data_IF_216567973084
#
_entry.id   IF_216567973084
#
_cell.length_a   1.000
_cell.length_b   1.000
_cell.length_c   1.000
_cell.angle_alpha   90.00
_cell.angle_beta   90.00
_cell.angle_gamma   90.00
#
_symmetry.space_group_name_H-M   'P 1'
#
loop_
_entity.id
_entity.type
_entity.pdbx_description
1 polymer ?
#
# COMPACT_ATOMS: atom_id res chain seq x y z
N UNK A 1 9.75 -20.47 12.53
CA UNK A 1 9.30 -19.50 12.38
C UNK A 1 9.27 -19.42 10.36
N UNK A 2 8.33 -20.29 10.19
CA UNK A 2 7.66 -20.20 8.26
C UNK A 2 8.49 -19.00 7.61
N UNK A 3 9.14 -18.16 7.51
CA UNK A 3 8.87 -17.23 6.81
C UNK A 3 7.87 -17.93 5.46
N UNK A 4 7.12 -17.27 4.79
CA UNK A 4 6.48 -17.49 4.11
C UNK A 4 6.55 -17.04 2.91
N UNK A 5 7.41 -17.57 2.37
CA UNK A 5 8.59 -17.06 0.82
C UNK A 5 7.11 -17.18 -0.38
N UNK A 6 5.90 -15.81 -0.29
CA UNK A 6 5.43 -15.43 -1.69
C UNK A 6 6.40 -14.73 -2.69
N UNK A 7 6.73 -15.60 -3.36
CA UNK A 7 8.02 -14.80 -4.16
C UNK A 7 7.27 -13.64 -5.36
N UNK A 8 5.75 -14.03 -5.11
CA UNK A 8 4.75 -12.62 -6.15
C UNK A 8 4.90 -11.67 -5.06
N UNK A 9 5.05 -11.55 -3.83
CA UNK A 9 5.12 -10.66 -3.04
C UNK A 9 6.76 -9.50 -2.85
N UNK A 10 7.67 -11.02 -2.44
CA UNK A 10 8.80 -10.01 -3.20
C UNK A 10 9.40 -9.31 -4.30
N UNK A 11 8.99 -10.14 -5.35
CA UNK A 11 8.61 -9.53 -6.85
C UNK A 11 7.91 -8.08 -6.49
N UNK A 12 6.71 -7.86 -6.62
CA UNK A 12 5.96 -6.78 -6.26
C UNK A 12 7.00 -5.81 -5.07
N UNK A 13 7.32 -6.09 -3.84
CA UNK A 13 8.54 -5.56 -3.38
C UNK A 13 9.68 -4.56 -4.16
N UNK A 14 10.23 -6.11 -4.93
CA UNK A 14 11.65 -5.28 -5.79
C UNK A 14 11.24 -4.45 -6.63
N UNK A 15 10.09 -4.82 -7.28
CA UNK A 15 9.46 -3.98 -8.46
C UNK A 15 9.21 -2.19 -7.93
N UNK A 16 7.94 -2.38 -6.67
CA UNK A 16 8.59 -1.10 -6.49
C UNK A 16 9.50 -0.30 -5.56
N UNK A 17 10.57 -1.12 -5.50
CA UNK A 17 12.03 -0.92 -4.77
C UNK A 17 12.88 -0.20 -6.27
N UNK A 18 13.08 -0.85 -6.94
CA UNK A 18 14.08 -0.29 -8.00
C UNK A 18 13.83 -0.18 -9.28
N UNK A 19 12.24 0.18 -9.20
CA UNK A 19 12.20 0.48 -10.07
C UNK A 19 11.31 2.27 -10.33
N UNK A 20 10.79 2.94 -11.14
CA UNK A 20 9.89 3.79 -11.11
C UNK A 20 8.57 3.73 -11.85
N UNK A 21 8.03 2.44 -11.35
CA UNK A 21 6.86 2.09 -12.99
C UNK A 21 5.59 1.69 -11.76
N UNK A 22 4.76 2.14 -12.51
CA UNK A 22 3.11 1.86 -11.81
C UNK A 22 2.73 0.51 -11.44
N UNK A 23 2.52 -0.13 -10.42
CA UNK A 23 1.88 -1.51 -10.38
C UNK A 23 0.62 -1.73 -9.84
N UNK A 24 -0.65 -2.44 -10.27
CA UNK A 24 -1.36 -2.73 -9.78
C UNK A 24 -2.10 -4.05 -9.09
N UNK A 25 -1.35 -3.98 -7.69
CA UNK A 25 -1.58 -5.14 -7.08
C UNK A 25 -3.24 -5.91 -6.20
N UNK A 26 -3.43 -6.94 -7.03
CA UNK A 26 -5.08 -7.33 -6.33
C UNK A 26 -4.56 -9.05 -6.07
N UNK A 27 -5.63 -9.35 -5.20
CA UNK A 27 -5.59 -10.73 -4.58
C UNK A 27 -6.82 -11.09 -3.87
N UNK A 28 -7.68 -12.28 -3.35
CA UNK A 28 -8.40 -12.39 -2.47
C UNK A 28 -8.36 -11.87 -1.09
N UNK A 29 -9.27 -11.69 -0.43
CA UNK A 29 -9.25 -11.76 0.59
C UNK A 29 -8.63 -12.91 2.02
N UNK A 30 -7.47 -11.55 2.68
CA UNK A 30 -6.74 -12.93 3.48
C UNK A 30 -5.13 -12.88 2.72
N UNK A 31 -4.87 -12.79 1.52
CA UNK A 31 -3.79 -12.89 0.73
C UNK A 31 -2.76 -11.38 0.98
N UNK A 32 -2.90 -11.30 2.23
CA UNK A 32 -1.28 -10.45 2.50
C UNK A 32 -1.36 -8.69 2.17
N UNK A 33 -2.29 -8.33 1.24
CA UNK A 33 -1.97 -7.33 0.78
C UNK A 33 -2.02 -6.01 1.75
N UNK A 34 -2.10 -5.65 2.66
CA UNK A 34 -2.22 -4.25 4.18
C UNK A 34 -1.09 -5.01 4.49
N UNK A 35 -0.82 -6.16 4.84
CA UNK A 35 1.01 -6.98 5.28
C UNK A 35 1.33 -6.64 4.41
N UNK A 36 1.48 -6.72 3.15
CA UNK A 36 2.81 -6.11 2.46
C UNK A 36 2.51 -4.14 2.33
N UNK A 37 1.55 -3.86 1.87
CA UNK A 37 1.81 -1.91 2.30
C UNK A 37 2.08 -1.67 3.58
N UNK A 38 2.12 -1.92 4.54
CA UNK A 38 2.97 -1.80 5.83
C UNK A 38 4.81 -2.48 5.76
N UNK A 39 4.96 -3.36 5.05
CA UNK A 39 6.17 -4.04 4.86
C UNK A 39 6.91 -2.53 4.16
N UNK A 40 6.33 -2.33 3.22
CA UNK A 40 6.91 -1.97 2.18
C UNK A 40 7.00 -0.58 2.81
N UNK A 41 6.17 0.36 3.19
CA UNK A 41 6.62 1.63 4.25
C UNK A 41 7.75 1.14 5.29
N UNK A 42 7.76 0.44 6.14
CA UNK A 42 8.68 0.17 6.91
C UNK A 42 10.03 -0.05 6.30
N UNK A 43 10.26 -0.55 5.08
CA UNK A 43 11.42 -1.04 4.47
C UNK A 43 12.18 0.03 3.43
N UNK A 44 11.27 0.17 2.67
CA UNK A 44 11.49 1.10 1.26
C UNK A 44 12.10 2.24 2.18
N UNK A 45 13.64 3.08 1.88
CA UNK A 45 14.03 4.26 1.74
C UNK A 45 12.95 5.27 1.21
N UNK A 46 11.95 5.18 0.41
CA UNK A 46 11.03 5.88 -0.78
C UNK A 46 10.36 7.08 0.30
N UNK A 47 10.31 8.03 0.15
CA UNK A 47 9.05 8.84 0.95
C UNK A 47 8.06 8.30 0.25
N UNK A 48 7.15 7.62 0.97
CA UNK A 48 5.88 7.19 0.91
C UNK A 48 4.39 7.90 1.71
N UNK A 49 3.41 8.17 0.34
CA UNK A 49 2.05 8.34 1.54
C UNK A 49 1.13 7.36 1.03
N UNK A 50 0.13 7.33 1.76
CA UNK A 50 -0.84 6.08 1.44
C UNK A 50 -1.81 6.48 2.11
N UNK A 51 -2.97 6.59 0.92
CA UNK A 51 -4.02 7.25 0.54
C UNK A 51 -4.80 6.02 0.20
N UNK A 52 -6.15 6.02 0.57
CA UNK A 52 -7.50 5.68 0.80
C UNK A 52 -8.58 6.27 0.24
N UNK A 53 -9.99 5.55 -1.01
CA UNK A 53 -11.01 6.12 -0.51
C UNK A 53 -12.17 6.42 0.10
N UNK A 54 -11.90 5.42 1.25
CA UNK A 54 -12.67 5.28 2.84
C UNK A 54 -11.81 5.42 3.85
N UNK A 55 -12.35 6.48 4.80
CA UNK A 55 -11.86 6.73 6.42
C UNK A 55 -11.58 5.10 7.07
N UNK A 56 -12.21 4.46 7.16
CA UNK A 56 -11.98 2.84 7.80
C UNK A 56 -10.85 2.38 7.11
N UNK A 57 -10.41 2.11 5.70
CA UNK A 57 -9.44 1.92 4.69
C UNK A 57 -8.19 2.56 5.30
N UNK A 58 -7.86 4.07 5.38
CA UNK A 58 -6.96 4.57 5.68
C UNK A 58 -6.79 4.43 7.12
N UNK A 59 -7.58 4.45 7.80
CA UNK A 59 -6.99 4.06 9.13
C UNK A 59 -6.68 2.75 9.04
N UNK A 60 -6.83 1.76 8.56
CA UNK A 60 -6.51 0.61 8.42
C UNK A 60 -5.23 0.15 7.79
N UNK A 61 -4.78 1.29 6.97
CA UNK A 61 -3.84 1.12 6.16
C UNK A 61 -2.31 1.97 6.51
N UNK A 62 -3.03 2.74 7.84
CA UNK A 62 -2.07 3.91 8.49
C UNK A 62 -1.90 5.41 7.20
N UNK A 63 -2.71 5.27 6.73
CA UNK A 63 -2.80 6.57 6.04
C UNK A 63 -3.71 7.47 6.01
N UNK A 64 -4.24 8.74 4.90
CA UNK A 64 -5.59 9.27 5.22
C UNK A 64 -6.15 9.33 3.89
N UNK A 65 -7.49 10.13 3.94
CA UNK A 65 -8.41 9.81 2.86
C UNK A 65 -8.18 10.17 1.48
N UNK A 66 -7.97 10.02 0.06
CA UNK A 66 -7.75 10.95 -1.03
C UNK A 66 -8.28 12.10 -0.89
N UNK A 67 -9.27 12.46 -0.39
CA UNK A 67 -10.40 13.73 -0.47
C UNK A 67 -9.37 14.62 0.74
N UNK A 68 -8.73 14.06 1.96
CA UNK A 68 -8.10 15.02 3.00
C UNK A 68 -6.77 15.01 2.35
N UNK A 69 -6.18 14.08 1.74
CA UNK A 69 -5.03 14.54 1.19
C UNK A 69 -4.98 15.69 -0.08
N UNK A 70 -5.29 15.69 -0.90
CA UNK A 70 -5.68 16.52 -2.00
C UNK A 70 -6.89 17.61 -1.63
N UNK A 71 -6.85 17.83 -0.87
CA UNK A 71 -8.07 19.28 -0.08
C UNK A 71 -8.98 19.12 -1.29
N UNK A 72 -9.17 17.95 -1.69
CA UNK A 72 -10.55 17.90 -2.41
C UNK A 72 -12.18 17.76 -1.36
N UNK A 73 -12.89 18.64 -1.66
CA UNK A 73 -14.35 18.76 -1.06
C UNK A 73 -15.22 17.99 -1.89
N UNK A 74 -15.53 17.22 -1.30
CA UNK A 74 -16.95 16.23 -1.65
C UNK A 74 -17.86 17.47 -1.68
N UNK A 75 -18.71 17.52 -2.44
CA UNK A 75 -19.62 18.63 -2.28
C UNK A 75 -20.21 20.15 -2.59
N UNK A 76 -19.28 20.59 -3.57
CA UNK A 76 -19.09 21.56 -3.76
C UNK A 76 -19.63 20.97 -5.51
#
# INVERSE_FOLDING_TARGET
>A
MESNHNPNLKLAFDFVEFTNRHIFLTGKAGTGKTTFLHNLKTRSPKRMIVVAPTGVAAINAGGVTIHSFFNYRLGQ
#
